data_IF_703893196891
#
_entry.id   IF_703893196891
#
_cell.length_a   1.000
_cell.length_b   1.000
_cell.length_c   1.000
_cell.angle_alpha   90.00
_cell.angle_beta   90.00
_cell.angle_gamma   90.00
#
_symmetry.space_group_name_H-M   'P 1'
#
loop_
_entity.id
_entity.type
_entity.pdbx_description
1 polymer ?
#
# COMPACT_ATOMS: atom_id res chain seq x y z
N UNK A 1 5.37 -30.06 10.90
CA UNK A 1 5.13 -28.91 11.31
C UNK A 1 3.93 -28.37 10.78
N UNK A 2 3.10 -28.32 11.75
CA UNK A 2 1.50 -28.28 11.59
C UNK A 2 1.20 -26.85 10.34
N UNK A 3 0.69 -27.26 9.18
CA UNK A 3 0.46 -25.80 8.12
C UNK A 3 -0.55 -24.95 8.42
N UNK A 4 -1.36 -25.12 9.25
CA UNK A 4 -2.35 -23.97 9.54
C UNK A 4 -1.83 -23.25 10.70
N UNK A 5 -0.91 -23.35 11.48
CA UNK A 5 -0.31 -22.30 12.42
C UNK A 5 0.54 -21.14 11.74
N UNK A 6 1.31 -21.64 10.83
CA UNK A 6 1.96 -21.44 9.59
C UNK A 6 1.11 -20.09 8.82
N UNK A 7 0.05 -20.73 8.44
CA UNK A 7 -0.62 -19.43 7.88
C UNK A 7 -1.12 -18.69 8.66
N UNK A 8 -1.70 -18.80 9.75
CA UNK A 8 -2.39 -18.12 10.76
C UNK A 8 -1.54 -16.71 10.88
N UNK A 9 -0.01 -17.23 11.07
CA UNK A 9 0.96 -16.30 11.65
C UNK A 9 1.57 -15.33 10.45
N UNK A 10 1.39 -15.90 9.33
CA UNK A 10 2.03 -14.86 8.59
C UNK A 10 0.95 -14.01 7.74
N UNK A 11 -0.57 -14.42 7.84
CA UNK A 11 -1.43 -13.79 7.61
C UNK A 11 -1.82 -12.77 8.17
N UNK A 12 -1.41 -12.75 9.48
CA UNK A 12 -1.14 -11.25 10.97
C UNK A 12 -0.33 -10.74 10.65
N UNK A 13 0.80 -11.20 9.98
CA UNK A 13 2.09 -9.97 9.50
C UNK A 13 1.45 -9.08 8.43
N UNK A 14 1.39 -9.83 7.62
CA UNK A 14 0.41 -9.30 6.18
C UNK A 14 -0.40 -8.20 6.83
N UNK A 15 -1.80 -8.53 7.28
CA UNK A 15 -2.37 -7.47 7.69
C UNK A 15 -1.62 -6.22 8.53
N UNK A 16 -0.86 -6.79 9.80
CA UNK A 16 -0.19 -5.70 10.40
C UNK A 16 0.69 -4.70 8.92
N UNK A 17 1.11 -4.85 8.37
CA UNK A 17 2.39 -4.32 8.03
C UNK A 17 1.70 -3.52 6.49
N UNK A 18 0.54 -3.74 6.36
CA UNK A 18 -0.34 -3.42 5.60
C UNK A 18 -1.23 -2.15 6.06
N UNK A 19 -1.72 -2.50 7.61
CA UNK A 19 -2.63 -1.52 8.33
C UNK A 19 -1.46 -0.70 8.52
N UNK A 20 -0.20 -0.67 9.29
CA UNK A 20 0.41 0.05 9.60
C UNK A 20 1.16 0.78 8.41
N UNK A 21 1.01 0.67 7.10
CA UNK A 21 1.62 1.33 5.89
C UNK A 21 0.22 2.35 5.79
N UNK A 22 -1.11 1.95 5.76
CA UNK A 22 -2.08 2.67 5.70
C UNK A 22 -2.62 3.75 6.95
N UNK A 23 -2.45 3.43 8.30
CA UNK A 23 -2.27 4.51 9.32
C UNK A 23 -1.43 5.10 8.71
N UNK A 24 -0.17 4.72 8.40
CA UNK A 24 0.86 5.98 7.95
C UNK A 24 0.49 7.24 7.43
N UNK A 25 -0.17 7.15 6.13
CA UNK A 25 -0.70 7.53 4.75
C UNK A 25 -1.88 8.35 5.65
N UNK A 26 -2.89 7.74 6.24
CA UNK A 26 -3.97 8.65 7.05
C UNK A 26 -3.53 9.53 7.53
N UNK A 27 -2.24 9.20 9.05
CA UNK A 27 -1.58 9.92 9.41
C UNK A 27 -0.66 11.19 9.18
N UNK A 28 -0.09 10.94 7.71
CA UNK A 28 0.24 11.85 6.81
C UNK A 28 -0.60 12.70 6.45
N UNK A 29 -1.74 12.32 5.96
CA UNK A 29 -2.76 13.03 5.36
C UNK A 29 -3.55 14.12 6.49
N UNK A 30 -3.34 14.21 7.74
CA UNK A 30 -4.24 14.78 9.05
C UNK A 30 -3.35 15.98 9.01
N UNK A 31 -1.84 15.08 9.55
CA UNK A 31 -0.71 16.09 10.23
C UNK A 31 -0.34 17.11 9.41
N UNK A 32 -0.28 16.76 8.07
CA UNK A 32 0.46 18.19 7.18
C UNK A 32 -0.48 18.12 5.74
N UNK A 33 -0.69 19.90 5.68
CA UNK A 33 -1.54 19.98 5.12
C UNK A 33 -0.97 20.23 3.43
N UNK A 34 0.08 19.71 2.82
CA UNK A 34 1.08 19.26 1.61
C UNK A 34 0.55 18.05 0.80
N UNK A 35 0.47 18.26 -0.63
CA UNK A 35 0.08 17.23 -0.83
C UNK A 35 1.02 16.20 -1.36
N UNK A 36 2.12 16.22 -1.06
CA UNK A 36 3.26 15.73 -1.35
C UNK A 36 3.90 14.80 -0.26
N UNK A 37 4.80 13.86 -0.68
CA UNK A 37 5.72 12.90 0.10
C UNK A 37 6.73 13.24 -0.38
N UNK A 38 8.01 13.22 0.76
CA UNK A 38 9.29 13.70 0.46
C UNK A 38 9.84 12.31 0.78
N UNK A 39 9.34 11.21 0.52
CA UNK A 39 9.51 9.67 0.63
C UNK A 39 9.76 9.55 -0.48
N UNK A 40 10.47 8.62 -1.08
CA UNK A 40 10.64 8.26 -2.72
C UNK A 40 8.82 7.25 -2.65
N UNK A 41 8.05 7.80 -3.59
CA UNK A 41 6.71 6.94 -3.65
C UNK A 41 7.17 5.69 -4.58
N UNK A 42 8.08 5.35 -5.14
CA UNK A 42 8.73 4.18 -5.51
C UNK A 42 8.77 3.05 -4.60
N UNK A 43 9.61 3.56 -3.58
CA UNK A 43 9.92 2.39 -2.30
C UNK A 43 8.23 1.90 -1.77
N UNK A 44 7.34 2.60 -1.66
CA UNK A 44 5.95 2.19 -1.35
C UNK A 44 5.17 0.96 -2.26
N UNK A 45 5.18 1.66 -3.73
CA UNK A 45 4.91 0.89 -4.74
C UNK A 45 5.87 -0.49 -4.70
N UNK A 46 7.39 -0.14 -4.54
CA UNK A 46 8.18 -1.53 -4.58
C UNK A 46 7.63 -2.58 -3.39
N UNK A 47 7.04 -1.72 -2.12
CA UNK A 47 6.33 -3.05 -1.01
C UNK A 47 5.17 -3.55 -1.18
N UNK A 48 3.96 -2.33 -2.19
CA UNK A 48 2.87 -3.21 -3.07
C UNK A 48 3.29 -4.10 -3.95
N UNK A 49 4.02 -4.45 -5.08
CA UNK A 49 4.16 -5.22 -5.18
C UNK A 49 5.22 -5.87 -5.05
N UNK A 50 6.24 -5.93 -3.56
CA UNK A 50 6.83 -7.40 -3.43
C UNK A 50 5.83 -8.03 -2.88
N UNK A 51 4.55 -7.78 -2.10
CA UNK A 51 3.65 -8.02 -1.07
C UNK A 51 2.72 -8.54 -2.84
N UNK A 52 2.55 -8.36 -3.59
CA UNK A 52 1.78 -9.06 -4.61
C UNK A 52 2.42 -10.21 -5.09
N UNK A 53 3.62 -10.01 -5.31
CA UNK A 53 4.44 -11.27 -5.72
C UNK A 53 4.64 -12.60 -4.99
N UNK A 54 5.12 -11.86 -3.57
CA UNK A 54 4.77 -13.04 -2.43
C UNK A 54 3.32 -13.38 -2.19
N UNK A 55 2.53 -12.50 -2.76
CA UNK A 55 0.80 -13.70 -2.45
C UNK A 55 0.57 -14.51 -3.70
N UNK A 56 1.09 -14.02 -4.84
CA UNK A 56 1.19 -14.78 -6.32
C UNK A 56 2.02 -16.09 -6.06
N UNK A 57 2.84 -16.25 -5.43
CA UNK A 57 3.59 -17.14 -5.13
C UNK A 57 3.31 -18.38 -4.28
N UNK A 58 2.95 -17.70 -3.04
CA UNK A 58 1.75 -18.34 -2.76
C UNK A 58 0.98 -19.02 -2.47
N UNK A 59 -0.50 -18.45 -3.84
CA UNK A 59 -1.13 -18.45 -4.55
C UNK A 59 -0.54 -20.37 -5.24
N UNK A 60 0.34 -19.75 -6.13
CA UNK A 60 0.64 -21.32 -7.41
C UNK A 60 1.03 -22.42 -6.38
N UNK A 61 1.38 -22.39 -5.41
CA UNK A 61 1.95 -23.32 -4.37
C UNK A 61 0.46 -24.03 -3.58
N UNK A 62 -0.35 -23.82 -3.87
CA UNK A 62 -1.96 -24.61 -3.22
C UNK A 62 -1.66 -23.85 -1.34
N UNK A 63 -1.11 -23.38 -0.98
CA UNK A 63 -1.31 -22.15 0.23
C UNK A 63 -2.52 -21.55 0.27
N UNK A 64 -3.55 -22.03 -0.06
CA UNK A 64 -5.22 -21.11 -0.57
C UNK A 64 -5.78 -20.38 0.25
N UNK A 65 -5.63 -20.08 1.10
CA UNK A 65 -5.97 -19.17 2.43
C UNK A 65 -5.10 -17.44 2.13
N UNK A 66 -3.63 -17.84 2.40
CA UNK A 66 -2.86 -16.74 2.24
C UNK A 66 -2.85 -15.85 1.17
N UNK A 67 -3.19 -16.32 -0.21
CA UNK A 67 -2.82 -15.86 -1.15
C UNK A 67 -4.09 -14.95 -2.03
N UNK A 68 -5.05 -15.67 -1.50
CA UNK A 68 -6.21 -15.23 -1.94
C UNK A 68 -6.22 -13.49 -1.05
N UNK A 69 -6.40 -13.63 0.49
CA UNK A 69 -6.22 -12.45 1.25
C UNK A 69 -5.42 -11.71 0.38
N UNK A 70 -3.89 -11.84 0.49
CA UNK A 70 -2.81 -10.83 0.22
C UNK A 70 -3.00 -10.18 -0.75
N UNK A 71 -3.61 -11.01 -2.17
CA UNK A 71 -3.90 -10.45 -3.43
C UNK A 71 -4.76 -9.20 -3.69
N UNK A 72 -5.65 -9.44 -2.31
CA UNK A 72 -7.09 -8.77 -1.88
C UNK A 72 -6.65 -7.40 -1.98
N UNK A 73 -5.58 -7.64 -0.91
CA UNK A 73 -5.41 -6.17 0.16
C UNK A 73 -4.17 -5.39 -1.27
N UNK A 74 -3.32 -6.18 -2.05
CA UNK A 74 -2.04 -5.82 -2.90
C UNK A 74 -3.19 -5.05 -3.42
N UNK A 75 -4.17 -5.45 -4.49
CA UNK A 75 -4.85 -4.64 -4.71
C UNK A 75 -6.06 -3.63 -4.84
N UNK A 76 -6.27 -3.77 -3.71
CA UNK A 76 -6.85 -2.37 -2.81
C UNK A 76 -5.75 -1.23 -2.73
N UNK A 77 -4.96 -1.37 -2.44
CA UNK A 77 -3.41 -0.65 -1.83
C UNK A 77 -3.03 -0.23 -3.63
N UNK A 78 -3.26 -0.50 -4.28
CA UNK A 78 -2.57 0.09 -5.40
C UNK A 78 -3.52 0.61 -5.84
N UNK A 79 -5.27 0.22 -6.55
CA UNK A 79 -6.41 1.22 -6.47
C UNK A 79 -5.97 2.64 -5.60
N UNK A 80 -5.84 2.61 -4.09
CA UNK A 80 -6.41 3.22 -3.11
C UNK A 80 -4.85 4.24 -3.49
N UNK A 81 -3.74 4.11 -3.63
CA UNK A 81 -2.47 5.39 -4.19
C UNK A 81 -2.57 5.69 -5.55
N UNK A 82 -3.34 5.10 -6.55
CA UNK A 82 -3.70 5.71 -7.86
C UNK A 82 -5.06 6.36 -7.27
N UNK A 83 -6.11 6.30 -6.81
CA UNK A 83 -6.60 7.20 -6.22
C UNK A 83 -6.16 8.35 -5.54
N UNK A 84 -5.22 8.18 -5.05
CA UNK A 84 -5.07 9.54 -3.96
C UNK A 84 -3.29 10.30 -5.17
N UNK A 85 -2.84 9.61 -6.22
CA UNK A 85 -2.12 10.38 -7.12
C UNK A 85 -2.81 10.78 -7.87
N UNK A 86 -4.05 10.66 -8.90
CA UNK A 86 -5.17 10.94 -9.95
C UNK A 86 -5.44 11.97 -8.87
N UNK A 87 -5.89 11.87 -7.77
CA UNK A 87 -6.57 13.05 -7.37
C UNK A 87 -6.20 14.07 -6.87
N UNK A 88 -4.57 14.03 -7.17
CA UNK A 88 -3.55 15.10 -6.59
C UNK A 88 -3.59 15.12 -5.08
N UNK A 89 -3.92 14.19 -4.51
CA UNK A 89 -4.56 14.17 -2.92
C UNK A 89 -2.78 13.52 -1.98
N UNK A 90 -1.75 13.00 -2.39
CA UNK A 90 -0.70 12.81 -2.65
C UNK A 90 0.13 11.78 -3.80
N UNK A 91 0.87 13.22 -4.08
CA UNK A 91 1.68 13.35 -4.83
C UNK A 91 3.29 12.54 -4.78
N UNK A 92 3.94 12.13 -5.21
CA UNK A 92 5.85 12.12 -5.00
C UNK A 92 6.06 13.78 -5.41
N UNK A 93 7.24 14.02 -5.07
CA UNK A 93 7.30 15.82 -4.41
C UNK A 93 8.13 16.29 -5.64
N UNK A 94 8.72 15.55 -6.83
CA UNK A 94 9.01 15.89 -7.83
C UNK A 94 7.52 16.40 -8.77
N UNK A 95 6.35 15.28 -8.69
CA UNK A 95 5.56 15.46 -9.69
C UNK A 95 4.36 16.63 -9.08
N UNK A 96 4.86 16.82 -7.75
CA UNK A 96 3.72 18.02 -7.43
C UNK A 96 4.81 19.24 -7.68
N UNK A 97 5.94 19.20 -7.43
CA UNK A 97 6.63 20.47 -8.47
C UNK A 97 6.24 20.22 -9.81
N UNK A 98 6.03 19.80 -10.35
CA UNK A 98 6.09 19.65 -11.83
C UNK A 98 4.44 20.12 -12.63
N UNK A 99 4.22 19.79 -11.22
CA UNK A 99 2.41 20.23 -11.84
C UNK A 99 2.04 21.75 -10.99
N UNK A 100 2.94 22.14 -10.06
CA UNK A 100 2.74 23.60 -10.12
C UNK A 100 2.09 23.89 -8.81
N UNK A 101 2.71 22.58 -7.62
CA UNK A 101 2.14 22.68 -6.31
C UNK A 101 0.38 23.00 -6.26
N UNK A 102 -0.16 22.04 -6.89
CA UNK A 102 -1.66 22.11 -6.86
C UNK A 102 -2.36 21.56 -5.61
N UNK A 103 -3.40 22.79 -5.09
CA UNK A 103 -3.66 22.50 -4.05
C UNK A 103 -4.56 20.88 -3.95
N UNK A 104 -5.20 21.14 -2.48
CA UNK A 104 -5.74 18.88 -2.21
C UNK A 104 -7.12 19.41 -2.81
N UNK A 105 -7.67 18.65 -3.56
CA UNK A 105 -9.08 18.60 -3.95
C UNK A 105 -9.80 18.55 -2.69
N UNK A 106 -9.69 17.66 -1.65
CA UNK A 106 -10.46 17.73 -0.40
C UNK A 106 -9.32 17.38 0.94
N UNK A 107 -9.87 17.68 2.11
CA UNK A 107 -9.02 18.17 3.42
C UNK A 107 -8.47 19.46 3.46
#
# INVERSE_FOLDING_TARGET
MNTTKINLVTNSVLVCVISIFWLGVVWRLLDYSENYIGINFYYVVFLCVFLFFTSWVAFKNDHGAMAKYGLVYAVISMLGLAFLYFGNILLPYEIWLEKGMPERLFF
#
